data_IF_932166623597
#
_entry.id   IF_932166623597
#
_cell.length_a   1.000
_cell.length_b   1.000
_cell.length_c   1.000
_cell.angle_alpha   90.00
_cell.angle_beta   90.00
_cell.angle_gamma   90.00
#
_symmetry.space_group_name_H-M   'P 1'
#
loop_
_entity.id
_entity.type
_entity.pdbx_description
1 polymer ?
#
# COMPACT_ATOMS: atom_id res chain seq x y z
N UNK A 1 6.81 15.00 -24.93
CA UNK A 1 6.28 14.85 -24.10
C UNK A 1 5.85 13.20 -24.60
N UNK A 2 5.46 12.24 -23.52
CA UNK A 2 5.12 11.32 -23.76
C UNK A 2 3.77 11.36 -24.36
N UNK A 3 2.88 10.51 -24.92
CA UNK A 3 1.57 10.18 -25.60
C UNK A 3 0.66 9.94 -24.02
N UNK A 4 -0.17 10.69 -23.64
CA UNK A 4 -0.96 10.62 -22.49
C UNK A 4 -1.74 9.25 -22.49
N UNK A 5 -2.28 9.35 -23.24
CA UNK A 5 -2.83 7.76 -23.81
C UNK A 5 -1.90 6.61 -22.92
N UNK A 6 -0.91 6.73 -24.43
CA UNK A 6 -0.29 5.30 -24.16
C UNK A 6 0.51 5.32 -22.78
N UNK A 7 1.13 6.21 -22.00
CA UNK A 7 1.43 6.36 -20.65
C UNK A 7 0.27 6.07 -19.42
N UNK A 8 -0.89 6.33 -19.95
CA UNK A 8 -1.64 6.02 -18.53
C UNK A 8 -1.71 4.33 -18.96
N UNK A 9 -2.11 4.32 -20.17
CA UNK A 9 -2.53 2.47 -20.11
C UNK A 9 -1.81 1.55 -19.87
N UNK A 10 0.11 2.15 -20.31
CA UNK A 10 0.70 1.25 -19.54
C UNK A 10 1.07 1.63 -17.70
N UNK A 11 0.74 2.64 -17.62
CA UNK A 11 0.81 2.31 -16.17
C UNK A 11 -0.18 1.63 -15.20
N UNK A 12 -1.50 1.92 -15.74
CA UNK A 12 -2.46 1.22 -15.25
C UNK A 12 -2.05 -0.44 -15.13
N UNK A 13 -1.80 -0.88 -16.28
CA UNK A 13 -1.41 -2.16 -16.48
C UNK A 13 0.02 -2.57 -15.82
N UNK A 14 0.84 -1.81 -15.54
CA UNK A 14 1.82 -1.86 -14.34
C UNK A 14 1.43 -2.01 -13.32
N UNK A 15 0.78 -1.51 -12.78
CA UNK A 15 0.08 -1.18 -11.25
C UNK A 15 -0.83 -2.13 -10.73
N UNK A 16 -1.62 -2.55 -11.97
CA UNK A 16 -2.31 -3.70 -12.04
C UNK A 16 -2.21 -4.43 -11.81
N UNK A 17 -1.02 -5.24 -12.37
CA UNK A 17 -0.04 -6.47 -12.27
C UNK A 17 0.38 -6.29 -10.82
N UNK A 18 1.31 -5.55 -10.81
CA UNK A 18 2.16 -5.23 -9.39
C UNK A 18 1.44 -5.17 -8.03
N UNK A 19 0.67 -4.18 -8.18
CA UNK A 19 -0.13 -4.44 -6.88
C UNK A 19 -0.98 -5.96 -7.05
N UNK A 20 -1.47 -6.11 -7.68
CA UNK A 20 -2.51 -7.70 -7.84
C UNK A 20 -1.72 -8.49 -7.12
N UNK A 21 -0.75 -9.00 -7.43
CA UNK A 21 0.45 -10.03 -7.38
C UNK A 21 0.56 -9.49 -5.53
N UNK A 22 1.05 -8.21 -5.40
CA UNK A 22 1.24 -7.91 -4.00
C UNK A 22 -0.03 -8.59 -3.02
N UNK A 23 -0.83 -8.50 -3.10
CA UNK A 23 -2.25 -7.95 -2.58
C UNK A 23 -2.90 -9.78 -2.04
N UNK A 24 -2.37 -10.54 -3.17
CA UNK A 24 -2.65 -11.69 -2.82
C UNK A 24 -1.71 -12.57 -2.06
N UNK A 25 -0.61 -12.44 -1.54
CA UNK A 25 0.56 -12.99 -1.02
C UNK A 25 -0.20 -13.51 0.58
N UNK A 26 -1.15 -13.37 1.10
CA UNK A 26 -1.87 -13.61 2.09
C UNK A 26 -1.99 -15.32 1.36
N UNK A 27 -2.82 -15.72 0.04
CA UNK A 27 -3.07 -16.74 -0.50
C UNK A 27 -2.00 -18.36 -0.40
N UNK A 28 -0.48 -17.68 -0.08
CA UNK A 28 0.52 -18.38 -0.34
C UNK A 28 0.79 -18.51 1.82
N UNK A 29 0.49 -17.70 2.39
CA UNK A 29 0.61 -18.69 3.81
C UNK A 29 0.70 -20.11 4.06
N UNK A 30 -0.72 -20.49 4.09
CA UNK A 30 -0.85 -21.49 4.39
C UNK A 30 -0.55 -22.79 3.49
N UNK A 31 -0.23 -22.56 2.39
CA UNK A 31 -0.06 -23.66 1.50
C UNK A 31 2.09 -23.84 1.39
N UNK A 32 2.72 -22.89 1.91
CA UNK A 32 4.17 -22.81 1.91
C UNK A 32 3.97 -23.23 2.98
N UNK A 33 3.92 -22.88 4.32
CA UNK A 33 4.23 -23.10 5.80
C UNK A 33 3.41 -24.74 6.32
N UNK A 34 2.57 -24.97 5.31
CA UNK A 34 2.20 -26.27 5.55
C UNK A 34 3.47 -27.29 4.86
N UNK A 35 3.49 -26.63 3.52
CA UNK A 35 4.42 -27.63 2.44
C UNK A 35 5.92 -27.81 3.41
N UNK A 36 6.41 -27.00 3.74
CA UNK A 36 7.77 -26.50 4.56
C UNK A 36 7.82 -26.79 5.73
N UNK A 37 6.80 -27.13 6.48
CA UNK A 37 6.91 -27.37 8.21
C UNK A 37 7.18 -26.25 8.61
N UNK A 38 6.68 -24.67 8.23
CA UNK A 38 7.07 -23.58 9.06
C UNK A 38 6.15 -22.80 9.33
N UNK A 39 6.43 -22.13 10.71
CA UNK A 39 5.89 -21.30 11.96
C UNK A 39 4.58 -20.56 10.64
N UNK A 40 3.59 -19.86 10.87
CA UNK A 40 3.14 -18.85 10.43
C UNK A 40 3.83 -17.36 10.53
N UNK A 41 5.07 -17.33 11.84
CA UNK A 41 5.66 -16.30 11.69
C UNK A 41 6.64 -16.12 10.75
N UNK A 42 7.40 -17.01 10.00
CA UNK A 42 8.45 -17.45 9.25
C UNK A 42 7.98 -16.97 8.07
N UNK A 43 6.83 -16.83 7.57
CA UNK A 43 6.41 -16.14 6.11
C UNK A 43 5.87 -14.59 6.76
N UNK A 44 5.06 -14.37 7.63
CA UNK A 44 4.88 -12.99 8.40
C UNK A 44 6.00 -12.12 8.31
N UNK A 45 7.03 -12.56 8.79
CA UNK A 45 8.22 -11.72 8.79
C UNK A 45 8.67 -11.45 7.72
N UNK A 46 8.69 -12.62 6.33
CA UNK A 46 9.57 -11.83 5.20
C UNK A 46 8.11 -11.16 4.24
N UNK A 47 6.72 -11.12 4.89
CA UNK A 47 6.04 -9.89 4.53
C UNK A 47 6.18 -8.87 5.54
N UNK A 48 6.95 -8.84 6.43
CA UNK A 48 6.70 -7.89 7.24
C UNK A 48 7.97 -6.72 6.55
N UNK A 49 8.94 -7.58 6.60
CA UNK A 49 10.49 -7.11 5.63
C UNK A 49 10.01 -7.02 4.31
N UNK A 50 9.16 -7.21 3.24
CA UNK A 50 8.81 -6.60 2.15
C UNK A 50 8.79 -5.28 2.04
N UNK A 51 7.45 -5.20 3.41
CA UNK A 51 6.28 -3.72 3.50
C UNK A 51 7.89 -2.38 4.15
N UNK A 52 8.40 -2.88 5.21
CA UNK A 52 9.94 -2.01 5.38
C UNK A 52 10.69 -2.15 4.20
N UNK A 53 10.59 -3.01 3.93
CA UNK A 53 11.94 -2.25 2.45
C UNK A 53 11.37 -1.64 1.60
N UNK A 54 10.05 -1.66 1.10
CA UNK A 54 9.36 -1.36 0.46
C UNK A 54 8.99 0.34 0.67
N UNK A 55 8.78 0.70 1.93
CA UNK A 55 8.77 1.88 2.57
C UNK A 55 10.08 2.78 2.39
N UNK A 56 10.72 2.46 3.18
CA UNK A 56 12.48 2.71 3.29
C UNK A 56 12.87 2.94 1.72
N UNK A 57 13.00 1.86 0.70
CA UNK A 57 13.45 2.00 -0.50
C UNK A 57 12.38 2.67 -1.59
N UNK A 58 11.64 2.79 -1.50
CA UNK A 58 10.24 4.09 -2.28
C UNK A 58 11.51 5.56 -1.98
N UNK A 59 11.54 5.94 -1.33
CA UNK A 59 12.17 7.09 -0.76
C UNK A 59 13.46 7.18 -1.60
N UNK A 60 13.72 6.74 -1.82
CA UNK A 60 15.44 6.83 -2.88
C UNK A 60 14.77 5.92 -4.15
N UNK A 61 13.85 5.20 -4.55
CA UNK A 61 13.29 4.89 -6.09
C UNK A 61 12.78 6.03 -6.78
N UNK A 62 12.24 7.22 -5.69
CA UNK A 62 11.85 8.49 -6.45
C UNK A 62 12.63 8.76 -6.86
N UNK A 63 13.90 9.07 -6.28
CA UNK A 63 15.01 10.20 -6.47
C UNK A 63 15.93 9.89 -7.31
N UNK A 64 16.14 8.23 -7.65
CA UNK A 64 16.82 7.68 -8.78
C UNK A 64 16.34 8.08 -9.91
N UNK A 65 14.62 7.36 -9.92
CA UNK A 65 13.55 7.73 -11.37
C UNK A 65 14.07 9.32 -11.54
N UNK A 66 14.07 10.12 -10.47
CA UNK A 66 13.71 12.00 -11.13
C UNK A 66 15.37 11.62 -11.30
N UNK A 67 16.45 11.63 -11.06
CA UNK A 67 17.98 12.23 -11.53
C UNK A 67 17.61 10.73 -13.13
N UNK A 68 17.41 9.57 -13.12
CA UNK A 68 18.25 8.69 -14.45
C UNK A 68 17.11 8.44 -15.15
N UNK A 69 15.67 8.69 -14.92
CA UNK A 69 14.60 8.82 -15.47
C UNK A 69 13.69 7.46 -15.17
N UNK A 70 12.50 7.29 -14.90
CA UNK A 70 11.55 6.11 -14.38
C UNK A 70 11.95 5.05 -15.12
N UNK A 71 12.05 5.07 -16.33
CA UNK A 71 11.83 3.71 -17.05
C UNK A 71 12.67 2.94 -16.66
N UNK A 72 14.44 2.93 -16.52
CA UNK A 72 15.58 2.30 -15.42
C UNK A 72 14.88 2.05 -13.96
N UNK A 73 14.30 2.73 -13.56
CA UNK A 73 13.86 2.34 -11.99
C UNK A 73 12.45 1.08 -12.44
N UNK A 74 12.17 1.15 -13.32
CA UNK A 74 11.12 0.10 -13.39
C UNK A 74 11.45 -1.49 -13.77
N UNK A 75 12.03 -1.26 -15.00
CA UNK A 75 12.91 -2.40 -15.37
C UNK A 75 13.96 -3.20 -14.51
N UNK A 76 14.50 -2.67 -13.46
CA UNK A 76 15.03 -2.96 -12.62
C UNK A 76 13.96 -3.54 -11.38
N UNK A 77 13.00 -2.63 -11.21
CA UNK A 77 12.07 -3.51 -10.51
C UNK A 77 11.56 -4.47 -10.73
N UNK A 78 10.87 -4.75 -12.00
CA UNK A 78 10.35 -5.98 -13.11
C UNK A 78 11.27 -7.08 -12.63
N UNK A 79 12.45 -6.73 -12.82
CA UNK A 79 13.61 -8.20 -12.78
C UNK A 79 13.96 -8.36 -11.46
N UNK A 80 13.89 -7.55 -10.59
CA UNK A 80 13.34 -7.83 -8.92
C UNK A 80 12.56 -8.17 -8.60
N UNK A 81 11.15 -8.33 -9.20
CA UNK A 81 10.07 -8.55 -8.79
C UNK A 81 9.62 -10.53 -9.59
N UNK A 82 10.39 -10.21 -10.82
CA UNK A 82 10.52 -11.66 -11.07
C UNK A 82 11.47 -12.75 -10.37
N UNK A 83 12.62 -12.27 -10.29
CA UNK A 83 13.84 -12.80 -9.44
C UNK A 83 13.11 -12.81 -7.79
N UNK A 84 12.50 -12.46 -7.30
CA UNK A 84 11.79 -12.60 -5.99
C UNK A 84 10.57 -13.69 -5.61
N UNK A 85 9.62 -13.61 -6.72
CA UNK A 85 8.44 -14.60 -7.43
C UNK A 85 9.28 -15.67 -7.36
N UNK A 86 10.37 -15.97 -8.18
CA UNK A 86 10.99 -17.20 -8.29
C UNK A 86 11.84 -17.81 -7.63
N UNK A 87 12.34 -17.14 -6.48
CA UNK A 87 13.49 -17.10 -5.08
C UNK A 87 12.70 -17.81 -4.19
N UNK A 88 11.18 -16.85 -3.67
CA UNK A 88 10.67 -17.54 -3.30
C UNK A 88 9.76 -19.15 -3.82
N UNK A 89 9.82 -19.16 -5.14
CA UNK A 89 8.93 -20.68 -5.25
C UNK A 89 10.16 -21.86 -5.00
N UNK A 90 11.44 -21.34 -4.60
CA UNK A 90 12.42 -22.19 -4.52
C UNK A 90 13.31 -22.05 -3.39
N UNK A 91 12.48 -21.05 -2.37
CA UNK A 91 12.78 -20.98 -0.63
C UNK A 91 12.78 -22.55 -0.10
N UNK A 92 13.73 -23.26 0.57
CA UNK A 92 13.68 -24.17 1.31
C UNK A 92 14.15 -23.33 2.98
N UNK A 93 14.24 -22.71 2.98
CA UNK A 93 14.47 -21.89 4.55
C UNK A 93 14.20 -20.74 4.79
N UNK A 94 13.57 -20.12 5.85
CA UNK A 94 12.89 -19.15 6.30
C UNK A 94 13.44 -18.07 5.59
N UNK A 95 15.27 -17.80 5.99
CA UNK A 95 16.10 -16.94 5.56
C UNK A 95 15.91 -16.82 4.17
N UNK A 96 15.66 -17.61 3.28
CA UNK A 96 15.57 -17.53 1.78
C UNK A 96 14.51 -17.39 1.43
N UNK A 97 13.23 -17.33 1.59
CA UNK A 97 12.37 -16.69 2.06
C UNK A 97 11.97 -15.36 2.15
N UNK A 98 12.66 -14.58 3.34
CA UNK A 98 12.77 -13.51 3.90
C UNK A 98 13.33 -12.42 3.00
N UNK A 99 14.75 -13.39 2.39
CA UNK A 99 15.43 -12.38 1.18
C UNK A 99 15.05 -12.38 -0.11
N UNK A 100 14.03 -13.69 -0.61
CA UNK A 100 13.34 -13.78 -2.07
C UNK A 100 11.92 -12.63 -1.54
N UNK A 101 11.24 -12.88 -0.84
CA UNK A 101 10.14 -12.38 -0.73
C UNK A 101 10.32 -11.30 -0.03
N UNK A 102 10.60 -10.79 0.94
CA UNK A 102 11.12 -9.69 2.00
C UNK A 102 11.74 -8.77 1.35
N UNK A 103 13.07 -8.82 0.78
CA UNK A 103 13.71 -7.62 0.19
C UNK A 103 13.74 -7.79 -1.16
N UNK A 104 13.90 -8.98 -1.99
CA UNK A 104 14.15 -8.49 -3.35
C UNK A 104 12.62 -7.94 -4.05
N UNK A 105 11.61 -8.79 -3.69
CA UNK A 105 9.81 -7.90 -3.93
C UNK A 105 9.88 -6.65 -2.92
N UNK A 106 10.30 -6.90 -2.01
CA UNK A 106 10.58 -5.01 -1.09
C UNK A 106 11.04 -4.10 -2.10
N UNK A 107 12.23 -4.33 -2.61
CA UNK A 107 12.71 -3.19 -3.41
C UNK A 107 12.13 -3.08 -4.94
N UNK A 108 11.53 -4.51 -5.57
CA UNK A 108 10.93 -4.54 -7.00
C UNK A 108 9.59 -3.83 -6.46
N UNK A 109 8.93 -3.64 -5.45
CA UNK A 109 7.59 -2.69 -5.18
C UNK A 109 7.67 -0.84 -5.30
N UNK A 110 9.08 -0.79 -4.40
CA UNK A 110 9.42 0.54 -4.13
C UNK A 110 9.44 0.98 -6.05
N UNK A 111 10.12 0.15 -6.84
CA UNK A 111 10.43 0.53 -8.50
C UNK A 111 9.35 0.51 -9.38
N UNK A 112 8.16 -0.25 -8.97
CA UNK A 112 7.06 -0.36 -9.85
C UNK A 112 5.62 -0.18 -9.48
N UNK A 113 5.45 0.25 -8.39
CA UNK A 113 4.24 0.75 -7.48
C UNK A 113 4.26 2.28 -7.51
N UNK A 114 3.53 2.60 -6.96
CA UNK A 114 2.61 4.55 -6.79
C UNK A 114 3.77 5.73 -7.13
N UNK A 115 4.73 5.46 -6.41
CA UNK A 115 5.98 6.68 -6.20
C UNK A 115 6.67 6.99 -7.67
N UNK A 116 7.18 5.85 -8.10
CA UNK A 116 7.44 6.14 -9.86
C UNK A 116 6.29 6.55 -10.87
N UNK A 117 5.29 5.95 -10.70
CA UNK A 117 4.26 5.68 -11.64
C UNK A 117 3.78 7.26 -11.27
N UNK A 118 3.50 7.56 -10.30
CA UNK A 118 3.04 9.02 -10.23
C UNK A 118 4.51 10.18 -10.22
N UNK A 119 5.55 9.67 -9.93
CA UNK A 119 6.72 10.77 -11.01
C UNK A 119 6.39 11.17 -12.18
N UNK A 120 6.13 9.92 -13.08
CA UNK A 120 5.67 9.97 -14.64
C UNK A 120 4.67 10.79 -15.07
N UNK A 121 3.24 10.79 -14.27
CA UNK A 121 2.27 11.11 -14.51
C UNK A 121 2.31 12.59 -14.20
N UNK A 122 3.06 13.20 -13.16
CA UNK A 122 3.42 14.65 -12.62
C UNK A 122 4.19 15.34 -13.80
N UNK A 123 5.25 14.47 -13.94
CA UNK A 123 5.92 15.32 -15.08
C UNK A 123 5.67 15.67 -16.44
N UNK A 124 4.49 14.81 -17.15
CA UNK A 124 4.16 14.33 -18.45
C UNK A 124 2.40 14.70 -18.28
N UNK A 125 1.51 14.81 -17.42
CA UNK A 125 0.32 14.97 -17.84
C UNK A 125 0.14 17.23 -17.24
N UNK A 126 -0.63 17.72 -18.13
CA UNK A 126 -1.11 19.25 -17.50
C UNK A 126 -1.83 18.99 -16.60
N UNK A 127 -1.46 20.44 -15.32
CA UNK A 127 -1.52 20.48 -14.00
C UNK A 127 -2.78 20.04 -14.09
N UNK A 128 -4.13 20.46 -14.81
CA UNK A 128 -5.68 20.26 -15.06
C UNK A 128 -5.81 18.78 -15.02
N UNK A 129 -5.12 17.82 -15.71
CA UNK A 129 -5.39 16.77 -15.58
C UNK A 129 -4.48 15.74 -14.87
N UNK A 130 -3.72 16.32 -13.70
CA UNK A 130 -3.09 15.18 -13.09
C UNK A 130 -3.61 14.85 -12.20
N UNK A 131 -4.79 15.17 -11.16
CA UNK A 131 -5.58 14.56 -10.12
C UNK A 131 -6.44 13.40 -10.93
N UNK A 132 -6.62 13.67 -12.54
CA UNK A 132 -7.19 12.64 -12.70
C UNK A 132 -6.51 11.44 -13.23
N UNK A 133 -5.29 11.64 -14.15
CA UNK A 133 -4.41 11.11 -14.45
C UNK A 133 -4.14 10.02 -13.30
N UNK A 134 -3.85 10.27 -11.90
CA UNK A 134 -3.54 9.85 -10.92
C UNK A 134 -4.29 9.33 -10.03
N UNK A 135 -5.55 9.86 -10.05
CA UNK A 135 -6.39 8.82 -9.62
C UNK A 135 -6.87 7.49 -10.39
N UNK A 136 -6.76 7.75 -12.15
CA UNK A 136 -7.00 6.54 -12.88
C UNK A 136 -6.07 5.75 -12.40
N UNK A 137 -4.77 5.77 -12.20
CA UNK A 137 -3.39 4.80 -12.05
C UNK A 137 -4.01 4.24 -10.34
N UNK A 138 -4.54 5.12 -9.23
CA UNK A 138 -4.89 4.49 -7.95
C UNK A 138 -6.50 3.26 -8.38
N UNK A 139 -6.97 3.82 -9.04
CA UNK A 139 -7.90 2.66 -9.34
C UNK A 139 -7.01 1.42 -9.98
N UNK A 140 -6.41 1.77 -10.86
CA UNK A 140 -5.86 0.69 -11.44
C UNK A 140 -5.21 -0.46 -10.55
N UNK A 141 -4.27 -0.23 -9.68
CA UNK A 141 -4.22 -0.46 -8.18
C UNK A 141 -5.15 -1.33 -7.68
N UNK A 142 -5.89 -1.13 -7.22
CA UNK A 142 -7.17 -1.80 -6.59
C UNK A 142 -7.71 -2.85 -7.04
N UNK A 143 -7.98 -2.19 -8.51
CA UNK A 143 -8.38 -3.04 -9.66
C UNK A 143 -7.60 -4.47 -10.08
N UNK A 144 -6.65 -4.53 -10.39
CA UNK A 144 -5.37 -5.09 -9.77
C UNK A 144 -5.20 -6.01 -8.86
N UNK A 145 -5.72 -5.76 -7.62
CA UNK A 145 -6.27 -6.62 -6.52
C UNK A 145 -7.74 -7.35 -6.28
N UNK A 146 -8.48 -6.60 -6.99
CA UNK A 146 -9.77 -7.37 -7.95
C UNK A 146 -9.33 -8.66 -8.09
N UNK A 147 -9.16 -8.18 -9.47
CA UNK A 147 -8.30 -9.18 -10.80
C UNK A 147 -7.55 -10.12 -10.34
N UNK A 148 -6.53 -10.09 -9.69
CA UNK A 148 -5.15 -11.24 -9.50
C UNK A 148 -6.37 -12.18 -8.40
N UNK A 149 -7.04 -11.62 -7.55
CA UNK A 149 -7.10 -12.90 -6.26
C UNK A 149 -7.92 -13.94 -6.80
N UNK A 150 -8.96 -14.09 -7.55
CA UNK A 150 -9.50 -15.16 -8.63
C UNK A 150 -8.10 -15.96 -9.32
N UNK A 151 -7.51 -14.80 -10.01
CA UNK A 151 -6.40 -15.88 -10.88
C UNK A 151 -5.24 -16.54 -9.61
N UNK A 152 -4.85 -15.69 -8.95
CA UNK A 152 -3.89 -16.63 -8.09
C UNK A 152 -4.18 -17.91 -7.13
N UNK A 153 -5.90 -18.02 -6.90
CA UNK A 153 -6.32 -18.70 -6.41
C UNK A 153 -6.31 -19.86 -7.24
N UNK A 154 -7.42 -19.88 -8.39
CA UNK A 154 -7.06 -20.37 -9.34
C UNK A 154 -5.60 -21.42 -9.84
N UNK A 155 -4.61 -19.93 -9.97
CA UNK A 155 -3.10 -21.01 -9.92
C UNK A 155 -2.44 -21.89 -8.78
N UNK A 156 -2.72 -21.46 -7.37
CA UNK A 156 -2.53 -22.21 -6.49
C UNK A 156 -3.05 -23.73 -6.62
N UNK A 157 -4.14 -23.82 -6.73
CA UNK A 157 -5.04 -25.00 -6.58
C UNK A 157 -5.01 -25.46 -8.02
N UNK A 158 -4.91 -25.13 -9.21
CA UNK A 158 -4.54 -25.90 -10.37
C UNK A 158 -3.14 -26.54 -10.40
N UNK A 159 -1.98 -25.93 -9.96
CA UNK A 159 -0.81 -26.36 -10.51
C UNK A 159 0.17 -26.23 -9.00
N UNK A 160 -0.12 -25.84 -7.93
CA UNK A 160 0.15 -25.61 -6.78
C UNK A 160 1.12 -24.72 -6.81
N UNK A 161 1.48 -24.27 -5.18
CA UNK A 161 2.38 -23.05 -5.20
C UNK A 161 3.26 -22.49 -5.62
N UNK A 162 4.02 -23.65 -5.55
CA UNK A 162 5.59 -23.42 -7.01
C UNK A 162 5.62 -22.77 -7.74
N UNK A 163 4.43 -23.75 -8.84
CA UNK A 163 4.35 -23.43 -9.79
C UNK A 163 3.36 -22.38 -10.54
N UNK A 164 2.80 -22.01 -9.32
CA UNK A 164 1.60 -21.01 -9.09
C UNK A 164 2.74 -19.55 -9.32
N UNK A 165 3.79 -19.42 -8.32
CA UNK A 165 5.01 -17.98 -7.99
C UNK A 165 5.98 -18.66 -9.32
N UNK A 166 6.09 -19.55 -10.24
CA UNK A 166 6.74 -19.06 -11.17
C UNK A 166 5.83 -18.67 -12.64
N UNK A 167 4.62 -19.14 -12.45
CA UNK A 167 4.02 -18.58 -13.72
C UNK A 167 4.09 -16.93 -13.24
N UNK A 168 3.49 -16.32 -11.96
CA UNK A 168 3.50 -15.16 -11.64
C UNK A 168 5.23 -14.59 -12.12
N UNK A 169 6.08 -15.56 -11.83
CA UNK A 169 7.61 -14.47 -12.31
C UNK A 169 7.53 -14.09 -13.81
N UNK A 170 6.79 -15.05 -14.30
CA UNK A 170 6.61 -15.18 -16.15
C UNK A 170 6.03 -13.94 -16.42
N UNK A 171 4.78 -13.68 -15.90
CA UNK A 171 3.80 -12.81 -15.99
C UNK A 171 4.60 -11.27 -15.33
N UNK A 172 5.07 -11.51 -14.41
CA UNK A 172 6.05 -9.85 -13.71
C UNK A 172 6.61 -10.34 -15.66
N UNK A 173 7.81 -10.73 -16.35
CA UNK A 173 8.27 -10.14 -17.07
C UNK A 173 7.71 -9.93 -18.10
N UNK A 174 6.56 -10.84 -18.47
CA UNK A 174 5.75 -9.59 -19.46
C UNK A 174 5.17 -8.01 -19.54
N UNK A 175 5.34 -7.44 -18.31
CA UNK A 175 5.38 -6.14 -17.75
C UNK A 175 7.01 -5.29 -18.87
N UNK A 176 7.56 -6.45 -18.96
CA UNK A 176 9.24 -5.40 -19.61
C UNK A 176 8.73 -4.46 -21.08
N UNK A 177 8.07 -5.30 -22.06
CA UNK A 177 7.55 -4.27 -23.06
C UNK A 177 6.97 -3.06 -22.98
N UNK A 178 6.00 -3.21 -21.95
CA UNK A 178 5.20 -1.88 -21.21
C UNK A 178 5.94 -0.31 -20.85
N UNK A 179 7.43 -1.21 -20.41
CA UNK A 179 8.39 -0.38 -19.73
C UNK A 179 8.79 0.95 -20.90
N UNK A 180 8.41 0.40 -22.18
CA UNK A 180 8.96 1.51 -23.55
C UNK A 180 8.06 2.79 -23.32
N UNK A 181 6.42 2.46 -23.61
CA UNK A 181 5.62 2.64 -23.41
C UNK A 181 5.94 4.36 -21.96
N UNK A 182 6.28 4.30 -21.13
CA UNK A 182 6.63 5.00 -19.59
C UNK A 182 8.11 5.55 -19.84
N UNK A 183 8.85 5.40 -21.28
CA UNK A 183 10.44 6.26 -20.84
C UNK A 183 10.22 7.16 -21.86
N UNK A 184 10.69 7.98 -20.61
CA UNK A 184 10.31 9.44 -20.58
C UNK A 184 11.87 9.94 -21.81
N UNK A 185 10.93 11.51 -22.24
CA UNK A 185 12.58 12.39 -23.22
C UNK A 185 13.91 12.72 -21.75
N UNK A 186 15.06 12.15 -22.35
CA UNK A 186 15.83 13.07 -21.93
C UNK A 186 15.29 14.37 -21.36
N UNK A 187 15.34 14.87 -19.98
CA UNK A 187 15.16 15.56 -19.12
C UNK A 187 16.14 16.79 -19.41
N UNK A 188 16.08 17.91 -19.73
CA UNK A 188 16.27 19.29 -19.45
C UNK A 188 16.33 19.29 -17.94
N UNK A 189 17.76 18.94 -17.62
CA UNK A 189 17.62 19.53 -16.34
C UNK A 189 18.10 20.90 -15.86
N UNK A 190 16.79 22.06 -15.24
CA UNK A 190 17.12 23.12 -15.10
C UNK A 190 15.78 23.79 -14.12
N UNK A 191 15.02 23.16 -14.04
CA UNK A 191 13.74 23.79 -13.10
C UNK A 191 13.31 23.27 -11.82
N UNK A 192 13.96 23.18 -10.50
CA UNK A 192 13.72 22.75 -9.74
C UNK A 192 13.27 24.08 -9.12
N UNK A 193 11.65 24.48 -8.68
CA UNK A 193 11.04 25.21 -8.19
C UNK A 193 11.81 26.07 -6.84
N UNK A 194 12.40 27.29 -6.63
CA UNK A 194 12.82 27.69 -5.89
C UNK A 194 12.44 27.69 -4.14
N UNK A 195 12.92 26.70 -3.88
CA UNK A 195 12.13 25.99 -1.98
C UNK A 195 12.60 26.72 -1.02
N UNK A 196 12.12 27.54 -0.54
CA UNK A 196 11.92 28.47 0.85
C UNK A 196 13.13 27.86 2.00
N UNK A 197 12.99 26.24 2.34
CA UNK A 197 13.32 25.27 2.92
C UNK A 197 14.11 24.12 2.39
N UNK A 198 15.22 23.94 3.23
CA UNK A 198 16.14 22.67 2.66
C UNK A 198 14.73 21.70 2.99
N UNK A 199 15.37 20.65 2.58
CA UNK A 199 14.42 18.84 2.64
C UNK A 199 14.78 18.57 4.73
N UNK A 200 16.08 18.75 4.80
CA UNK A 200 15.94 18.48 6.37
C UNK A 200 15.23 19.32 7.37
N UNK A 201 14.74 21.23 7.20
CA UNK A 201 14.27 21.86 7.84
C UNK A 201 12.89 21.87 8.04
N UNK A 202 12.49 21.47 6.36
CA UNK A 202 11.02 21.06 6.08
C UNK A 202 10.64 19.73 7.09
N UNK A 203 10.70 18.53 7.00
CA UNK A 203 10.74 17.38 8.11
C UNK A 203 10.86 17.19 8.97
N UNK A 204 11.75 18.35 9.76
CA UNK A 204 12.16 18.72 11.46
C UNK A 204 10.65 19.15 11.59
N UNK A 205 10.09 20.51 11.02
CA UNK A 205 9.48 21.19 10.90
C UNK A 205 8.12 20.01 11.25
N UNK A 206 8.03 19.21 10.37
CA UNK A 206 6.95 18.49 10.13
C UNK A 206 7.11 17.25 11.30
N UNK A 207 8.13 17.24 11.58
CA UNK A 207 7.66 15.79 12.76
C UNK A 207 7.87 16.51 13.82
N UNK A 208 8.25 18.25 14.08
CA UNK A 208 7.92 18.63 15.39
C UNK A 208 6.40 19.36 15.43
N UNK A 209 5.45 18.80 14.62
CA UNK A 209 4.41 19.60 14.65
C UNK A 209 2.82 18.64 15.28
N UNK A 210 2.23 18.72 16.11
CA UNK A 210 1.84 17.72 16.73
C UNK A 210 0.60 17.29 15.66
N UNK A 211 -0.06 17.65 14.86
CA UNK A 211 -0.75 17.15 13.84
C UNK A 211 -0.33 16.51 12.82
N UNK A 212 0.96 16.71 12.32
CA UNK A 212 1.63 15.82 11.69
C UNK A 212 1.83 14.30 12.71
N UNK A 213 2.31 14.21 13.73
CA UNK A 213 2.76 13.37 14.25
C UNK A 213 0.90 12.66 14.54
N UNK A 214 0.03 13.19 14.69
CA UNK A 214 -1.09 12.16 14.76
C UNK A 214 -1.80 11.60 13.34
N UNK A 215 -1.43 12.58 12.59
CA UNK A 215 -1.56 11.92 11.13
C UNK A 215 -0.52 10.51 10.85
N UNK A 216 0.91 10.59 11.22
CA UNK A 216 1.50 9.19 11.19
C UNK A 216 1.53 8.51 11.94
N UNK A 217 0.75 8.65 13.10
CA UNK A 217 0.48 7.40 14.48
C UNK A 217 -1.14 6.85 13.48
N UNK A 218 -2.09 7.85 12.92
CA UNK A 218 -3.36 7.33 12.43
C UNK A 218 -3.04 6.16 11.81
N UNK A 219 -2.26 6.45 9.87
CA UNK A 219 -1.44 5.90 9.29
C UNK A 219 -1.04 5.08 9.48
N UNK A 220 -0.26 4.31 10.50
CA UNK A 220 0.88 3.61 11.10
C UNK A 220 -0.61 2.24 11.41
N UNK A 221 -1.92 2.87 11.98
CA UNK A 221 -2.73 2.07 12.46
C UNK A 221 -3.48 1.36 11.49
N UNK A 222 -3.67 2.54 10.30
CA UNK A 222 -4.09 2.07 8.56
C UNK A 222 -3.34 1.04 8.29
N UNK A 223 -1.79 0.66 7.62
CA UNK A 223 -0.85 -0.09 7.99
C UNK A 223 -0.66 -1.15 8.73
N UNK A 224 -1.37 -1.86 9.96
CA UNK A 224 -1.13 -2.17 10.54
C UNK A 224 -2.72 -3.08 10.09
N UNK A 225 -3.36 -2.61 10.16
CA UNK A 225 -4.91 -3.21 10.02
C UNK A 225 -5.18 -4.06 8.56
N UNK A 226 -4.62 -3.38 7.62
CA UNK A 226 -4.54 -3.32 5.84
C UNK A 226 -3.75 -4.64 6.03
N UNK A 227 -2.51 -4.78 6.29
CA UNK A 227 -1.54 -5.91 6.04
C UNK A 227 -1.61 -6.74 6.54
N UNK A 228 -2.43 -6.67 8.23
CA UNK A 228 -2.78 -8.06 9.29
C UNK A 228 -3.68 -8.57 8.26
N UNK A 229 -4.78 -8.44 7.61
CA UNK A 229 -6.28 -8.43 6.99
C UNK A 229 -5.71 -9.50 5.64
N UNK A 230 -5.34 -8.26 4.97
CA UNK A 230 -4.57 -8.71 3.53
C UNK A 230 -4.00 -10.34 3.54
N UNK A 231 -3.04 -10.22 4.96
CA UNK A 231 -1.99 -11.70 4.91
C UNK A 231 -2.78 -12.54 5.89
N UNK A 232 -3.52 -12.46 6.49
CA UNK A 232 -3.83 -13.58 7.33
C UNK A 232 -5.66 -14.01 7.30
N UNK A 233 -6.43 -13.23 6.89
CA UNK A 233 -7.95 -13.37 6.64
C UNK A 233 -7.78 -14.55 5.86
N UNK A 234 -7.20 -15.15 5.17
CA UNK A 234 -6.94 -16.04 4.52
C UNK A 234 -7.07 -17.60 5.13
N UNK A 235 -6.02 -17.71 5.89
CA UNK A 235 -5.67 -18.55 7.01
C UNK A 235 -6.33 -18.53 8.15
N UNK A 236 -7.44 -17.37 8.64
CA UNK A 236 -8.30 -17.14 9.35
C UNK A 236 -9.72 -18.21 8.91
N UNK A 237 -10.25 -17.81 7.61
CA UNK A 237 -10.84 -18.25 6.79
C UNK A 237 -10.92 -19.71 6.93
N UNK A 238 -9.65 -20.19 6.69
CA UNK A 238 -9.63 -21.87 6.37
C UNK A 238 -9.35 -22.37 7.97
N UNK A 239 -8.98 -21.77 9.14
CA UNK A 239 -8.77 -22.22 10.22
C UNK A 239 -10.00 -22.51 10.80
N UNK A 240 -11.43 -21.57 10.44
CA UNK A 240 -12.92 -21.54 10.75
C UNK A 240 -13.53 -22.51 9.99
N UNK A 241 -12.79 -23.18 8.70
CA UNK A 241 -13.20 -24.54 8.13
C UNK A 241 -14.11 -23.59 6.50
N UNK A 242 -13.62 -22.81 6.46
CA UNK A 242 -14.10 -22.06 4.96
C UNK A 242 -13.04 -22.72 3.70
N UNK A 243 -13.87 -22.66 2.68
CA UNK A 243 -13.29 -23.07 1.30
C UNK A 243 -12.05 -21.89 0.93
N UNK A 244 -11.26 -22.24 0.59
CA UNK A 244 -9.90 -21.07 -0.11
C UNK A 244 -10.55 -20.37 -1.32
N UNK A 245 -11.80 -20.71 -1.79
CA UNK A 245 -12.40 -20.06 -2.56
C UNK A 245 -13.52 -18.56 -1.93
N UNK A 246 -13.48 -18.76 -0.67
CA UNK A 246 -13.76 -17.79 0.03
C UNK A 246 -12.91 -16.86 0.33
N UNK A 247 -11.98 -17.05 0.61
CA UNK A 247 -10.74 -16.06 0.72
C UNK A 247 -10.61 -15.49 -0.42
N UNK A 248 -10.24 -15.91 -1.13
CA UNK A 248 -10.38 -15.64 -2.78
C UNK A 248 -11.34 -14.38 -2.65
N UNK A 249 -12.40 -14.59 -2.78
CA UNK A 249 -13.38 -13.70 -3.01
C UNK A 249 -13.24 -12.41 -1.90
N UNK A 250 -13.17 -13.07 -0.65
CA UNK A 250 -13.34 -11.68 0.38
C UNK A 250 -12.29 -10.42 0.06
N UNK A 251 -10.71 -11.25 -0.13
CA UNK A 251 -9.97 -10.19 -0.69
C UNK A 251 -10.27 -9.03 -2.25
N UNK A 252 -10.76 -10.10 -3.26
CA UNK A 252 -11.08 -9.50 -4.21
C UNK A 252 -12.50 -8.67 -4.03
N UNK A 253 -13.60 -8.82 -3.31
CA UNK A 253 -14.37 -7.39 -2.71
C UNK A 253 -13.52 -6.74 -1.88
N UNK A 254 -12.74 -6.97 -0.86
CA UNK A 254 -11.80 -5.99 -0.35
C UNK A 254 -11.51 -4.75 -1.39
N UNK A 255 -10.84 -5.69 -2.81
CA UNK A 255 -9.89 -4.68 -3.57
C UNK A 255 -11.18 -4.04 -4.72
N UNK A 256 -12.31 -4.24 -4.80
CA UNK A 256 -13.47 -3.84 -5.70
C UNK A 256 -14.05 -2.62 -4.92
N UNK A 257 -14.57 -3.07 -3.84
CA UNK A 257 -15.01 -1.98 -2.83
C UNK A 257 -14.30 -0.64 -2.38
N UNK A 258 -13.08 -1.06 -2.38
CA UNK A 258 -11.82 -0.35 -1.91
C UNK A 258 -11.24 1.09 -3.29
N UNK A 259 -11.93 0.93 -4.59
CA UNK A 259 -12.34 1.18 -5.45
C UNK A 259 -13.30 2.30 -5.13
N UNK A 260 -14.66 2.02 -4.71
CA UNK A 260 -15.55 2.63 -4.65
C UNK A 260 -15.48 3.61 -2.94
N UNK A 261 -14.93 3.33 -2.08
CA UNK A 261 -14.63 4.20 -1.22
C UNK A 261 -13.73 5.11 -1.47
N UNK A 262 -13.01 4.82 -1.67
CA UNK A 262 -11.16 5.59 -1.80
C UNK A 262 -11.93 7.02 -3.03
N UNK A 263 -12.56 6.78 -4.00
CA UNK A 263 -13.65 7.44 -4.85
C UNK A 263 -14.47 8.63 -3.90
N UNK A 264 -15.31 7.60 -3.50
CA UNK A 264 -16.44 8.09 -2.47
C UNK A 264 -16.27 9.60 -1.47
N UNK A 265 -15.02 8.56 -0.48
CA UNK A 265 -14.22 9.76 0.11
C UNK A 265 -13.17 11.27 -0.55
N UNK A 266 -12.77 10.63 -1.54
CA UNK A 266 -12.52 12.01 -2.61
C UNK A 266 -13.36 13.29 -2.54
N UNK A 267 -14.20 12.16 -2.99
CA UNK A 267 -15.69 13.26 -3.24
C UNK A 267 -16.11 14.31 -1.78
N UNK A 268 -16.67 13.36 -1.06
CA UNK A 268 -16.73 13.59 0.30
C UNK A 268 -15.46 14.72 0.73
N UNK A 269 -14.49 14.97 0.76
CA UNK A 269 -13.24 15.85 0.76
C UNK A 269 -13.73 17.36 0.36
N UNK A 270 -14.42 17.52 -0.44
CA UNK A 270 -14.91 18.69 -0.43
C UNK A 270 -16.07 19.51 0.31
N UNK A 271 -16.26 18.45 1.30
CA UNK A 271 -17.41 18.91 2.08
C UNK A 271 -17.36 18.63 3.45
N UNK A 272 -16.34 17.77 3.58
CA UNK A 272 -15.99 17.18 5.31
C UNK A 272 -14.76 17.88 5.29
N UNK A 273 -13.93 17.84 6.38
CA UNK A 273 -13.04 18.28 6.64
C UNK A 273 -11.68 17.03 6.63
N UNK A 274 -10.55 16.79 6.69
CA UNK A 274 -9.41 15.43 6.57
C UNK A 274 -9.96 14.83 7.87
N UNK A 275 -10.00 15.62 8.85
CA UNK A 275 -10.08 14.86 10.28
C UNK A 275 -11.70 14.42 10.61
N UNK A 276 -12.34 14.62 10.16
CA UNK A 276 -13.72 13.82 10.02
C UNK A 276 -13.78 13.17 9.31
N UNK A 277 -13.40 12.69 8.16
CA UNK A 277 -13.30 12.02 7.39
C UNK A 277 -12.27 10.55 7.82
N UNK A 278 -11.25 10.94 8.89
CA UNK A 278 -9.98 10.01 9.11
C UNK A 278 -11.14 9.33 10.35
N UNK A 279 -11.63 9.83 11.08
CA UNK A 279 -12.22 9.97 12.61
C UNK A 279 -13.61 8.80 12.53
N UNK A 280 -13.73 8.78 11.77
CA UNK A 280 -15.02 8.13 10.88
C UNK A 280 -14.63 6.95 10.43
N UNK A 281 -13.68 7.09 9.63
CA UNK A 281 -13.04 5.65 8.74
C UNK A 281 -12.35 4.69 9.48
N UNK A 282 -11.80 5.16 10.79
CA UNK A 282 -10.92 4.64 11.96
C UNK A 282 -12.25 3.92 12.92
N UNK A 283 -12.82 4.45 12.98
CA UNK A 283 -14.12 3.91 14.28
C UNK A 283 -15.45 3.05 13.04
N UNK A 284 -15.56 3.53 11.67
CA UNK A 284 -16.23 2.52 10.72
C UNK A 284 -15.19 1.01 10.83
N UNK A 285 -14.30 1.68 10.74
CA UNK A 285 -12.85 -0.18 10.83
C UNK A 285 -13.32 -0.96 12.24
N UNK A 286 -13.10 0.03 13.14
CA UNK A 286 -12.88 -0.86 14.71
C UNK A 286 -14.58 -1.50 14.52
N UNK A 287 -15.82 -0.52 14.48
CA UNK A 287 -17.17 -1.20 14.34
C UNK A 287 -17.51 -2.77 13.25
N UNK A 288 -16.54 -2.69 12.18
CA UNK A 288 -16.91 -3.75 10.85
C UNK A 288 -16.18 -4.52 11.52
N UNK A 289 -14.80 -4.43 12.56
CA UNK A 289 -13.79 -5.55 12.92
C UNK A 289 -14.78 -6.20 14.13
N UNK A 290 -15.21 -5.64 15.17
CA UNK A 290 -15.73 -6.16 16.09
C UNK A 290 -17.21 -6.90 15.25
N UNK A 291 -18.25 -6.64 14.85
CA UNK A 291 -19.25 -6.93 14.60
C UNK A 291 -19.15 -8.38 13.94
N UNK A 292 -17.88 -8.05 12.78
CA UNK A 292 -17.19 -9.46 12.19
C UNK A 292 -17.16 -10.31 13.02
N UNK A 293 -16.32 -10.14 14.12
CA UNK A 293 -15.88 -11.47 15.19
C UNK A 293 -17.13 -11.94 16.52
N UNK A 294 -18.23 -10.82 16.26
CA UNK A 294 -19.42 -11.64 16.90
C UNK A 294 -20.35 -12.57 16.21
N UNK A 295 -20.06 -12.02 14.78
CA UNK A 295 -21.33 -12.97 14.39
C UNK A 295 -20.74 -14.11 13.63
N UNK A 296 -21.43 -15.35 13.64
CA UNK A 296 -20.91 -16.38 13.18
C UNK A 296 -20.31 -16.76 11.96
N UNK A 297 -19.24 -17.31 11.64
CA UNK A 297 -18.41 -16.87 10.58
C UNK A 297 -19.12 -17.77 9.48
N UNK A 298 -19.33 -17.48 8.36
CA UNK A 298 -19.92 -17.66 6.97
C UNK A 298 -19.63 -16.93 6.08
N UNK A 299 -19.90 -17.59 4.95
CA UNK A 299 -19.77 -17.14 3.50
C UNK A 299 -20.64 -15.88 2.91
N UNK A 300 -21.23 -15.52 3.97
CA UNK A 300 -22.40 -14.34 4.06
C UNK A 300 -21.45 -13.06 4.63
N UNK A 301 -20.81 -13.36 5.96
CA UNK A 301 -20.67 -12.88 7.08
C UNK A 301 -19.00 -12.05 6.37
N UNK A 302 -18.71 -13.16 5.92
CA UNK A 302 -16.97 -12.98 4.99
C UNK A 302 -17.44 -11.84 4.38
N UNK A 303 -18.26 -11.71 3.25
CA UNK A 303 -18.55 -11.53 2.01
C UNK A 303 -19.15 -10.14 2.29
N UNK A 304 -20.21 -9.86 3.74
CA UNK A 304 -20.04 -8.47 4.39
C UNK A 304 -19.28 -7.36 4.52
N UNK A 305 -18.61 -8.56 5.29
CA UNK A 305 -17.36 -7.50 6.26
C UNK A 305 -16.35 -7.38 5.09
N UNK A 306 -16.22 -8.08 3.77
CA UNK A 306 -14.88 -7.73 2.85
C UNK A 306 -16.27 -6.46 2.13
N UNK A 307 -16.84 -6.37 1.90
CA UNK A 307 -17.52 -5.22 1.42
C UNK A 307 -17.34 -3.76 2.13
N UNK A 308 -17.82 -4.09 2.86
CA UNK A 308 -17.47 -2.93 4.39
C UNK A 308 -16.19 -2.42 4.63
N UNK A 309 -15.27 -3.57 5.00
CA UNK A 309 -14.19 -3.29 5.53
C UNK A 309 -13.25 -2.74 3.81
N UNK A 310 -13.57 -3.18 2.70
CA UNK A 310 -13.19 -2.62 0.98
C UNK A 310 -13.38 -1.45 0.88
N UNK A 311 -14.74 -1.29 1.67
CA UNK A 311 -15.26 0.73 1.46
C UNK A 311 -14.67 1.14 2.54
N UNK A 312 -13.93 0.91 3.05
CA UNK A 312 -13.00 1.99 4.70
C UNK A 312 -11.53 1.52 3.78
N UNK A 313 -11.44 0.67 3.00
CA UNK A 313 -9.36 0.29 3.10
C UNK A 313 -8.32 1.07 3.15
N UNK A 314 -8.59 2.05 1.94
CA UNK A 314 -7.30 2.76 1.97
C UNK A 314 -8.17 4.43 1.61
N UNK A 315 -9.58 4.08 2.03
CA UNK A 315 -10.10 5.93 1.79
C UNK A 315 -9.59 6.76 2.95
N UNK A 316 -8.46 6.21 3.56
CA UNK A 316 -7.74 7.18 4.61
C UNK A 316 -6.76 7.88 3.63
N UNK A 317 -6.27 7.43 2.47
CA UNK A 317 -5.44 8.03 1.98
C UNK A 317 -5.38 9.24 0.94
N UNK A 318 -6.64 9.83 0.27
CA UNK A 318 -6.74 10.64 0.29
C UNK A 318 -7.03 12.08 0.93
N UNK A 319 -7.42 11.55 2.26
CA UNK A 319 -7.66 12.60 3.39
C UNK A 319 -6.70 13.13 4.16
N UNK A 320 -5.77 12.35 3.93
CA UNK A 320 -4.57 12.09 5.04
C UNK A 320 -3.39 12.93 4.25
N UNK A 321 -3.01 12.68 2.53
CA UNK A 321 -2.74 13.59 1.58
C UNK A 321 -3.12 15.11 1.68
N UNK A 322 -4.21 15.02 1.12
CA UNK A 322 -4.91 16.51 1.04
C UNK A 322 -4.90 17.16 2.32
N UNK A 323 -4.64 16.71 4.13
CA UNK A 323 -4.43 17.33 5.53
C UNK A 323 -2.92 17.76 4.89
N UNK A 324 -1.98 17.01 4.96
CA UNK A 324 -0.72 16.99 4.75
C UNK A 324 -0.26 18.33 3.97
N UNK A 325 -1.04 18.09 2.50
CA UNK A 325 -0.83 19.54 1.65
C UNK A 325 -1.57 20.83 2.28
N UNK A 326 -3.10 20.91 2.96
CA UNK A 326 -3.50 21.60 4.07
C UNK A 326 -2.46 22.61 4.48
N UNK A 327 -1.78 22.03 5.74
CA UNK A 327 -1.05 21.99 6.35
C UNK A 327 0.18 22.71 6.27
N UNK A 328 1.00 22.08 5.15
CA UNK A 328 2.17 22.49 5.01
C UNK A 328 2.51 22.84 3.75
N UNK A 329 1.40 22.93 2.75
CA UNK A 329 1.55 23.78 1.52
C UNK A 329 2.24 22.58 0.64
N UNK A 330 2.56 22.84 -0.57
CA UNK A 330 3.18 21.79 -1.53
C UNK A 330 4.41 21.55 -1.86
N UNK A 331 5.09 22.35 -1.50
CA UNK A 331 6.84 22.82 -1.41
C UNK A 331 7.38 21.52 -1.61
N UNK A 332 7.19 20.75 -0.44
CA UNK A 332 8.07 19.56 0.14
C UNK A 332 6.10 18.40 -0.18
N UNK A 333 5.43 18.19 -0.29
CA UNK A 333 4.57 17.41 -0.36
C UNK A 333 4.82 15.85 -0.40
N UNK A 334 5.71 15.63 -1.70
CA UNK A 334 6.02 14.44 -1.26
C UNK A 334 7.11 13.89 -0.84
N UNK A 335 7.87 14.50 0.05
CA UNK A 335 8.77 13.96 0.93
C UNK A 335 8.09 13.77 2.22
N UNK A 336 7.28 14.66 2.43
CA UNK A 336 6.34 14.61 3.62
C UNK A 336 5.25 13.64 3.62
N UNK A 337 4.61 13.14 2.45
CA UNK A 337 3.58 12.35 1.63
C UNK A 337 4.13 10.79 2.31
N UNK A 338 5.41 10.91 1.66
CA UNK A 338 6.60 9.91 1.86
C UNK A 338 7.06 9.43 2.94
N UNK A 339 7.00 10.35 4.20
CA UNK A 339 7.14 9.99 5.54
C UNK A 339 6.02 9.06 6.46
N UNK A 340 4.49 10.20 5.78
CA UNK A 340 3.75 9.34 6.21
C UNK A 340 3.82 8.14 6.00
N UNK A 341 3.48 8.03 4.70
CA UNK A 341 3.59 6.49 4.33
C UNK A 341 4.33 5.23 4.70
N UNK A 342 5.91 5.80 5.43
CA UNK A 342 6.65 5.35 5.69
C UNK A 342 6.45 4.61 7.24
N UNK A 343 5.31 5.31 7.72
CA UNK A 343 4.77 5.48 9.43
C UNK A 343 3.64 4.45 8.85
N UNK A 344 2.92 4.29 7.86
CA UNK A 344 1.79 2.98 7.47
C UNK A 344 2.75 1.62 7.04
N UNK A 345 3.76 1.82 6.77
CA UNK A 345 4.75 1.14 6.62
C UNK A 345 5.54 0.32 7.57
N UNK A 346 5.57 0.51 8.52
CA UNK A 346 5.83 0.16 9.82
C UNK A 346 4.67 -0.14 10.90
N UNK A 347 3.49 0.51 10.69
CA UNK A 347 2.12 -0.13 10.86
C UNK A 347 2.19 -1.66 10.35
N UNK A 348 2.56 -1.61 9.02
CA UNK A 348 2.49 -2.64 8.17
C UNK A 348 3.24 -3.78 8.77
N UNK A 349 4.44 -3.80 8.73
CA UNK A 349 5.37 -4.42 9.24
C UNK A 349 4.58 -5.20 10.97
N UNK A 350 4.18 -4.32 11.91
CA UNK A 350 4.20 -5.14 13.33
C UNK A 350 2.36 -5.69 13.00
N UNK A 351 1.58 -5.09 11.90
CA UNK A 351 0.63 -5.79 11.96
C UNK A 351 0.82 -7.07 11.59
N UNK A 352 1.53 -7.46 9.94
CA UNK A 352 1.35 -8.87 9.98
C UNK A 352 2.24 -9.93 10.54
N UNK A 353 3.50 -9.08 10.87
CA UNK A 353 4.44 -9.97 11.48
C UNK A 353 3.81 -10.07 13.08
N UNK A 354 3.29 -9.88 14.15
CA UNK A 354 2.64 -9.86 15.12
C UNK A 354 1.49 -11.10 14.98
N UNK A 355 0.71 -10.69 13.73
CA UNK A 355 -0.50 -11.84 13.49
C UNK A 355 -0.14 -12.83 13.41
N UNK A 356 1.11 -13.04 12.59
CA UNK A 356 2.01 -14.66 12.37
C UNK A 356 2.38 -15.18 13.74
N UNK A 357 3.40 -14.46 14.94
CA UNK A 357 3.92 -14.77 16.08
C UNK A 357 3.03 -15.10 17.02
N UNK A 358 2.02 -14.00 17.07
CA UNK A 358 0.39 -14.78 18.34
C UNK A 358 0.09 -15.77 17.57
N UNK A 359 -0.36 -15.96 16.26
CA UNK A 359 -1.17 -17.06 16.28
C UNK A 359 -0.01 -18.33 16.37
N UNK A 360 1.37 -18.13 16.61
CA UNK A 360 2.22 -19.68 16.57
C UNK A 360 2.33 -19.76 17.94
N UNK A 361 2.40 -18.65 18.95
CA UNK A 361 2.19 -18.78 20.25
C UNK A 361 0.81 -19.23 20.75
N UNK A 362 -0.19 -18.71 20.23
CA UNK A 362 -1.57 -19.14 20.93
C UNK A 362 -2.53 -19.83 20.42
N UNK A 363 -2.31 -20.01 19.01
CA UNK A 363 -2.84 -21.02 18.11
C UNK A 363 -3.87 -20.21 17.74
N UNK A 364 -4.12 -18.73 18.03
CA UNK A 364 -5.59 -17.88 17.39
C UNK A 364 -5.20 -16.50 16.88
N UNK A 365 -5.85 -16.26 16.29
CA UNK A 365 -5.99 -14.69 15.95
C UNK A 365 -6.82 -13.81 16.63
N UNK A 366 -7.39 -14.03 17.67
CA UNK A 366 -8.03 -13.03 18.61
C UNK A 366 -7.61 -12.03 19.22
N UNK A 367 -6.50 -12.23 19.56
CA UNK A 367 -5.38 -11.26 20.47
C UNK A 367 -5.17 -10.26 19.22
N UNK A 368 -4.57 -10.01 17.97
CA UNK A 368 -4.73 -9.56 17.01
C UNK A 368 -5.91 -8.68 16.61
N UNK A 369 -7.01 -9.30 16.36
CA UNK A 369 -7.99 -8.98 16.28
C UNK A 369 -8.42 -7.64 17.33
N UNK A 370 -8.82 -7.93 18.75
CA UNK A 370 -8.62 -7.09 19.75
C UNK A 370 -7.98 -6.21 19.78
N UNK A 371 -6.23 -6.54 19.46
CA UNK A 371 -5.67 -5.07 19.02
C UNK A 371 -5.63 -4.41 18.35
N UNK A 372 -6.26 -4.44 17.26
CA UNK A 372 -6.56 -4.07 15.52
C UNK A 372 -7.94 -3.40 15.85
N UNK A 373 -8.95 -3.41 16.68
CA UNK A 373 -9.97 -2.55 17.25
C UNK A 373 -9.85 -1.67 17.96
N UNK A 374 -8.95 -1.83 19.17
CA UNK A 374 -8.16 -0.87 20.00
C UNK A 374 -7.19 0.07 19.51
N UNK A 375 -6.31 -0.14 18.38
CA UNK A 375 -5.58 0.62 17.12
C UNK A 375 -6.50 1.45 16.38
N UNK A 376 -7.59 1.22 16.03
CA UNK A 376 -8.47 1.84 15.22
C UNK A 376 -9.44 3.19 16.37
N UNK A 377 -9.76 2.69 17.46
CA UNK A 377 -10.47 3.73 18.04
C UNK A 377 -9.14 5.03 18.65
N UNK A 378 -8.12 4.31 18.74
CA UNK A 378 -6.93 5.14 19.11
C UNK A 378 -6.85 5.94 17.94
N UNK A 379 -6.49 5.66 16.89
CA UNK A 379 -6.37 6.36 15.86
C UNK A 379 -7.50 7.32 15.38
N UNK A 380 -8.59 7.34 15.66
CA UNK A 380 -9.76 7.49 15.51
C UNK A 380 -9.76 9.24 16.22
N UNK A 381 -9.10 8.86 18.00
CA UNK A 381 -8.75 10.12 18.81
C UNK A 381 -7.83 11.09 18.06
N UNK A 382 -6.98 10.54 17.54
CA UNK A 382 -5.43 11.21 17.15
C UNK A 382 -5.91 11.82 16.14
N UNK A 383 -6.98 11.51 15.24
CA UNK A 383 -7.16 12.33 13.98
C UNK A 383 -8.16 13.04 14.42
N UNK A 384 -8.82 12.89 15.60
CA UNK A 384 -9.83 14.02 15.99
C UNK A 384 -9.19 15.11 16.25
N UNK A 385 -8.00 15.11 17.00
CA UNK A 385 -7.03 16.18 17.68
C UNK A 385 -6.15 16.55 16.12
N UNK A 386 -6.40 16.36 15.20
CA UNK A 386 -5.79 16.80 14.17
C UNK A 386 -6.29 18.29 13.66
N UNK A 387 -5.48 19.25 14.10
CA UNK A 387 -5.69 20.70 13.32
C UNK A 387 -5.31 20.87 11.86
N UNK A 388 -5.88 21.44 10.92
CA UNK A 388 -5.90 21.52 9.83
C UNK A 388 -4.83 23.06 9.18
N UNK A 389 -5.37 23.79 10.28
CA UNK A 389 -4.68 25.04 9.85
C UNK A 389 -3.48 25.04 9.43
N UNK A 390 -3.01 25.87 8.14
CA UNK A 390 -1.56 25.83 7.35
C UNK A 390 -0.63 26.78 8.55
N UNK A 391 0.44 26.15 8.21
CA UNK A 391 1.14 26.97 9.25
C UNK A 391 1.53 28.21 8.51
N UNK A 392 1.52 29.13 9.46
CA UNK A 392 2.17 30.48 9.25
C UNK A 392 3.72 30.59 9.28
N UNK A 393 4.64 30.28 8.44
CA UNK A 393 5.68 30.50 7.62
C UNK A 393 5.92 32.45 7.42
N UNK A 394 6.30 32.83 8.83
CA UNK A 394 6.43 34.44 8.85
C UNK A 394 7.76 34.75 7.58
N UNK A 395 7.16 35.20 6.73
CA UNK A 395 7.78 35.81 5.25
C UNK A 395 8.87 36.79 6.59
N UNK A 396 10.27 36.60 5.42
CA UNK A 396 10.86 37.81 6.20
C UNK A 396 10.80 39.01 5.39
N UNK A 397 10.53 39.66 6.51
CA UNK A 397 10.01 41.29 5.77
C UNK A 397 11.31 41.53 5.27
N UNK A 398 11.07 41.89 3.72
CA UNK A 398 12.07 42.46 2.75
C UNK A 398 11.92 43.76 3.40
N UNK A 399 13.31 44.61 4.11
CA UNK A 399 13.38 45.65 4.94
C UNK A 399 13.29 46.41 3.42
N UNK A 400 12.24 47.37 2.95
CA UNK A 400 12.99 48.12 2.20
C UNK A 400 14.05 49.04 2.69
N UNK A 401 15.15 48.81 1.71
CA UNK A 401 16.30 49.68 2.61
C UNK A 401 16.72 51.22 0.93
#
# INVERSE_FOLDING_TARGET
>A
MLDMRQMLICSAILLTLSMGIRHGFGLWLQPMTQAMSWGREDFSLAMAVQNLTWGFAGIFSGMVADRFGAFRVIVVGILLYALGLFGMAHATTPLALLLSAGVLIGLAQAGTTYVVVYGIIGRNTPVEKRSYAMGLAAAAGSFGQFLMMPVEGFLISSLGWQQALMALATIALFLLPLTWGLREPAFAQGQSPRRDQTIVQALREALSYPSFQWLMAGFFVCGFQVVFIGVHLPSYLKDKGLGPEVAGYALALIGLFNVFGTYGVGLMGSRFSGRQLLTCNYLGRSVVISVFLWVPVSNWSVYIFSCCMGFLWLSTVPPTNGTVAKIFGLSHFSMLGGSVFFGHQLGSFMGVWLGGWLYDHTGSYDVVWYISIGLGLVAALFNWQVNESPIERGHPQVSAA
#
